data_IF_274225791784
#
_entry.id   IF_274225791784
#
_cell.length_a   1.000
_cell.length_b   1.000
_cell.length_c   1.000
_cell.angle_alpha   90.00
_cell.angle_beta   90.00
_cell.angle_gamma   90.00
#
_symmetry.space_group_name_H-M   'P 1'
#
loop_
_entity.id
_entity.type
_entity.pdbx_description
1 polymer ?
#
# COMPACT_ATOMS: atom_id res chain seq x y z
N UNK A 1 -14.49 8.12 -8.12
CA UNK A 1 -14.42 7.31 -8.84
C UNK A 1 -12.88 6.81 -8.08
N UNK A 2 -12.73 5.46 -7.89
CA UNK A 2 -11.77 5.08 -7.45
C UNK A 2 -10.38 4.30 -8.29
N UNK A 3 -9.68 4.78 -8.33
CA UNK A 3 -8.14 3.70 -8.73
C UNK A 3 -8.56 2.77 -8.87
N UNK A 4 -8.84 1.81 -7.88
CA UNK A 4 -9.42 0.21 -7.79
C UNK A 4 -9.97 -0.18 -8.40
N UNK A 5 -10.91 0.90 -8.96
CA UNK A 5 -12.10 0.32 -9.93
C UNK A 5 -11.59 -0.43 -11.15
N UNK A 6 -10.39 -0.05 -11.72
CA UNK A 6 -10.25 -1.18 -12.74
C UNK A 6 -10.27 -2.42 -12.27
N UNK A 7 -9.89 -2.89 -10.88
CA UNK A 7 -10.06 -3.93 -10.75
C UNK A 7 -11.88 -4.79 -10.38
N UNK A 8 -12.89 -3.86 -10.28
CA UNK A 8 -14.32 -4.80 -9.97
C UNK A 8 -14.55 -5.62 -11.29
N UNK A 9 -14.37 -5.91 -12.08
CA UNK A 9 -14.58 -7.33 -12.52
C UNK A 9 -13.23 -8.46 -12.54
N UNK A 10 -12.36 -7.75 -12.85
CA UNK A 10 -10.90 -8.82 -12.58
C UNK A 10 -10.65 -9.57 -10.84
N UNK A 11 -10.99 -8.67 -9.77
CA UNK A 11 -11.15 -9.89 -8.40
C UNK A 11 -12.08 -9.27 -7.78
N UNK A 12 -13.14 -9.90 -8.25
CA UNK A 12 -14.83 -9.04 -7.80
C UNK A 12 -14.62 -9.20 -6.05
N UNK A 13 -14.48 -10.43 -5.38
CA UNK A 13 -14.23 -10.22 -4.13
C UNK A 13 -13.72 -9.35 -3.11
N UNK A 14 -12.25 -9.74 -4.03
CA UNK A 14 -11.07 -8.98 -3.12
C UNK A 14 -11.58 -7.15 -3.24
N UNK A 15 -12.12 -6.89 -4.82
CA UNK A 15 -12.40 -5.41 -4.24
C UNK A 15 -13.90 -4.82 -3.88
N UNK A 16 -14.70 -5.79 -3.53
CA UNK A 16 -15.84 -4.96 -2.72
C UNK A 16 -15.74 -5.27 -1.57
N UNK A 17 -14.73 -6.00 -0.88
CA UNK A 17 -13.93 -5.48 0.42
C UNK A 17 -13.18 -4.15 0.60
N UNK A 18 -12.62 -3.98 -0.44
CA UNK A 18 -11.68 -2.87 -0.20
C UNK A 18 -12.40 -1.97 -0.98
N UNK A 19 -13.17 -1.72 -1.56
CA UNK A 19 -13.86 -0.70 -1.63
C UNK A 19 -15.04 -0.45 -0.60
N UNK A 20 -15.58 -1.31 -0.28
CA UNK A 20 -16.36 -1.06 0.94
C UNK A 20 -15.87 0.13 2.52
N UNK A 21 -14.61 -0.67 2.46
CA UNK A 21 -14.05 0.22 3.14
C UNK A 21 -13.60 1.58 3.16
N UNK A 22 -13.28 2.06 1.86
CA UNK A 22 -13.06 2.85 1.34
C UNK A 22 -14.20 4.16 1.57
N UNK A 23 -15.23 3.04 1.00
CA UNK A 23 -16.94 4.24 0.85
C UNK A 23 -16.87 4.74 2.29
N UNK A 24 -16.69 3.34 3.26
CA UNK A 24 -17.21 3.78 5.15
C UNK A 24 -16.37 4.02 5.41
N UNK A 25 -15.36 4.89 5.00
CA UNK A 25 -14.21 5.37 5.77
C UNK A 25 -13.60 4.69 7.11
N UNK A 26 -13.51 3.21 6.63
CA UNK A 26 -13.18 2.25 7.67
C UNK A 26 -11.85 1.64 7.13
N UNK A 27 -11.21 2.06 6.57
CA UNK A 27 -9.50 1.86 7.10
C UNK A 27 -9.13 1.44 7.82
N UNK A 28 -8.75 -0.17 7.93
CA UNK A 28 -8.00 -0.86 8.86
C UNK A 28 -6.42 -0.60 9.18
N UNK A 29 -6.37 -1.03 10.14
CA UNK A 29 -4.40 -0.95 10.31
C UNK A 29 -3.42 -1.56 9.97
N UNK A 30 -4.30 -2.78 9.48
CA UNK A 30 -3.34 -3.61 8.42
C UNK A 30 -4.10 -4.47 7.56
N UNK A 31 -3.83 -4.85 6.72
CA UNK A 31 -4.55 -6.38 5.81
C UNK A 31 -3.17 -7.50 5.25
N UNK A 32 -3.63 -8.13 5.34
CA UNK A 32 -3.16 -9.35 4.39
C UNK A 32 -3.70 -9.89 3.61
N UNK A 33 -3.22 -9.60 2.25
CA UNK A 33 -3.16 -10.08 1.29
C UNK A 33 -2.58 -11.75 0.95
N UNK A 34 -4.06 -12.94 0.83
CA UNK A 34 -2.92 -13.76 -0.12
C UNK A 34 -3.37 -13.80 -1.19
N UNK A 35 -2.13 -14.08 -1.90
CA UNK A 35 -1.59 -14.12 -3.61
C UNK A 35 -1.60 -15.42 -4.42
N UNK A 36 -2.37 -15.87 -4.75
CA UNK A 36 -2.22 -17.29 -5.81
C UNK A 36 -1.84 -16.93 -7.32
N UNK A 37 -0.74 -16.62 -7.74
CA UNK A 37 -0.32 -16.75 -9.04
C UNK A 37 -1.22 -15.26 -9.68
N UNK A 38 -1.74 -14.55 -8.97
CA UNK A 38 -2.09 -13.38 -9.70
C UNK A 38 -1.11 -12.31 -10.08
N UNK A 39 -0.75 -11.82 -11.79
CA UNK A 39 0.38 -11.65 -11.84
C UNK A 39 0.05 -9.20 -11.60
N UNK A 40 -1.17 -9.50 -11.50
CA UNK A 40 -1.32 -7.95 -11.07
C UNK A 40 -1.91 -7.41 -9.95
N UNK A 41 -1.33 -8.15 -8.84
CA UNK A 41 -1.39 -8.51 -7.30
C UNK A 41 -0.82 -7.11 -6.80
N UNK A 42 0.59 -6.63 -7.23
CA UNK A 42 0.79 -5.44 -6.71
C UNK A 42 0.23 -4.32 -7.04
N UNK A 43 -0.42 -4.33 -8.76
CA UNK A 43 -0.95 -2.94 -9.14
C UNK A 43 -1.81 -2.67 -8.55
N UNK A 44 -2.81 -3.70 -8.08
CA UNK A 44 -4.26 -3.60 -7.42
C UNK A 44 -3.76 -3.48 -5.89
N UNK A 45 -2.96 -3.53 -5.35
CA UNK A 45 -2.51 -3.31 -4.36
C UNK A 45 -2.14 -1.60 -4.49
N UNK A 46 -1.00 -1.48 -4.96
CA UNK A 46 -0.71 -0.02 -5.16
C UNK A 46 -2.31 0.99 -5.35
N UNK A 47 -3.19 0.53 -6.73
CA UNK A 47 -4.33 1.45 -6.39
C UNK A 47 -5.22 1.05 -5.21
N UNK A 48 -5.16 0.72 -4.18
CA UNK A 48 -5.82 0.83 -3.37
C UNK A 48 -4.89 1.38 -2.18
N UNK A 49 -3.66 1.90 -2.54
CA UNK A 49 -2.68 2.53 -1.39
C UNK A 49 -3.04 4.18 -2.08
N UNK A 50 -2.81 4.21 -3.46
CA UNK A 50 -3.80 5.57 -4.25
C UNK A 50 -4.98 6.36 -4.04
N UNK A 51 -6.16 5.17 -3.25
CA UNK A 51 -7.00 5.87 -2.99
C UNK A 51 -7.19 6.52 -1.74
N UNK A 52 -6.34 5.19 -0.57
CA UNK A 52 -6.47 5.66 0.51
C UNK A 52 -5.64 7.18 0.83
N UNK A 53 -4.87 7.20 0.33
CA UNK A 53 -3.75 8.17 0.39
C UNK A 53 -4.41 9.49 -0.26
N UNK A 54 -5.45 9.50 -1.14
CA UNK A 54 -5.86 10.53 -2.13
C UNK A 54 -7.51 11.01 -1.21
N UNK A 55 -7.91 10.76 -0.16
CA UNK A 55 -9.19 10.77 0.19
C UNK A 55 -9.64 11.88 0.87
N UNK A 56 -8.60 12.71 1.19
CA UNK A 56 -8.42 13.92 1.80
C UNK A 56 -7.66 14.86 0.29
N UNK A 57 -7.78 14.49 -0.53
CA UNK A 57 -7.00 15.61 -1.32
C UNK A 57 -7.97 15.85 -3.32
N UNK A 58 -7.89 16.68 -3.80
CA UNK A 58 -8.40 17.03 -4.32
C UNK A 58 -8.24 16.30 -5.77
N UNK A 59 -8.67 16.38 -7.02
CA UNK A 59 -8.50 15.47 -8.20
C UNK A 59 -7.16 15.65 -8.84
N UNK A 60 -7.22 16.79 -9.27
CA UNK A 60 -5.65 17.35 -9.48
C UNK A 60 -4.23 16.83 -8.02
N UNK A 61 -4.32 17.16 -7.32
CA UNK A 61 -3.27 16.66 -6.18
C UNK A 61 -3.51 14.64 -6.17
N UNK A 62 -4.45 14.59 -6.05
CA UNK A 62 -4.48 12.79 -6.33
C UNK A 62 -3.77 12.10 -7.85
N UNK A 63 -3.57 12.99 -8.93
CA UNK A 63 -2.96 12.59 -10.14
C UNK A 63 -1.41 13.20 -9.59
N UNK A 64 -1.05 14.37 -9.62
CA UNK A 64 0.41 14.60 -8.44
C UNK A 64 0.63 13.51 -7.96
N UNK A 65 0.15 13.02 -6.68
CA UNK A 65 0.33 12.13 -5.84
C UNK A 65 0.50 10.64 -6.78
N UNK A 66 -0.01 10.16 -7.00
CA UNK A 66 -0.46 9.01 -8.37
C UNK A 66 0.96 8.56 -9.03
N UNK A 67 1.22 9.97 -9.74
CA UNK A 67 2.56 9.65 -10.47
C UNK A 67 3.86 9.63 -9.62
N UNK A 68 3.86 10.04 -8.54
CA UNK A 68 5.12 10.06 -7.67
C UNK A 68 4.86 8.81 -6.93
N UNK A 69 3.83 8.04 -6.44
CA UNK A 69 3.81 7.04 -6.17
C UNK A 69 4.06 6.04 -6.79
N UNK A 70 4.15 6.06 -8.81
CA UNK A 70 4.29 5.56 -9.17
C UNK A 70 6.25 5.61 -9.73
N UNK A 71 6.53 6.65 -9.54
CA UNK A 71 8.01 6.93 -9.79
C UNK A 71 8.58 6.36 -8.54
N UNK A 72 8.27 6.43 -7.26
CA UNK A 72 8.75 5.69 -5.93
C UNK A 72 9.61 7.41 -5.19
N UNK A 73 8.32 8.34 -5.64
CA UNK A 73 9.11 9.67 -5.04
C UNK A 73 8.04 9.73 -4.25
N UNK A 74 7.24 9.22 -3.62
CA UNK A 74 6.18 9.68 -2.63
C UNK A 74 6.80 9.05 -1.24
N UNK A 75 7.07 9.97 0.05
CA UNK A 75 8.33 9.79 0.97
C UNK A 75 7.21 9.10 2.31
N UNK A 76 5.86 9.35 1.79
CA UNK A 76 4.74 8.44 3.18
C UNK A 76 4.81 7.16 2.57
N UNK A 77 5.01 6.78 1.79
CA UNK A 77 4.49 5.04 1.29
C UNK A 77 5.96 4.11 1.13
N UNK A 78 6.45 3.44 1.87
CA UNK A 78 7.53 2.52 1.90
C UNK A 78 7.53 0.83 1.65
N UNK A 79 7.83 0.58 0.66
CA UNK A 79 8.06 -0.90 0.39
C UNK A 79 8.87 -1.63 0.70
N UNK A 80 8.85 -2.46 1.82
CA UNK A 80 9.69 -3.68 2.16
C UNK A 80 9.87 -4.83 1.09
N UNK A 81 10.77 -5.02 0.77
CA UNK A 81 11.05 -6.45 -0.20
C UNK A 81 12.07 -7.00 0.44
N UNK A 82 12.05 -9.00 0.52
CA UNK A 82 12.91 -9.79 0.30
C UNK A 82 14.59 -9.23 0.20
N UNK A 83 15.23 -9.11 1.33
CA UNK A 83 17.18 -8.76 0.65
C UNK A 83 17.71 -10.24 0.59
N UNK A 84 17.86 -10.60 -0.72
CA UNK A 84 17.95 -12.43 -1.26
C UNK A 84 16.90 -13.25 -0.34
N UNK A 85 16.78 -14.03 -0.24
CA UNK A 85 15.75 -14.90 0.27
C UNK A 85 14.72 -14.75 1.16
N UNK A 86 15.27 -13.66 2.14
CA UNK A 86 14.29 -13.39 3.30
C UNK A 86 14.43 -12.16 3.71
N UNK A 87 13.38 -11.53 4.38
CA UNK A 87 13.43 -10.45 4.66
C UNK A 87 14.66 -9.78 6.00
N UNK A 88 15.21 -8.95 6.17
CA UNK A 88 16.11 -9.01 7.13
C UNK A 88 16.03 -8.32 8.43
N UNK A 89 16.34 -8.65 9.31
CA UNK A 89 16.07 -8.04 10.71
C UNK A 89 16.07 -6.52 10.50
N UNK A 90 17.47 -5.94 9.46
CA UNK A 90 17.82 -4.37 9.19
C UNK A 90 16.74 -4.19 8.92
N UNK A 91 16.04 -4.50 7.84
CA UNK A 91 14.76 -4.04 7.01
C UNK A 91 14.19 -3.56 8.03
N UNK A 92 13.38 -4.06 8.96
CA UNK A 92 12.44 -4.05 10.27
C UNK A 92 12.77 -3.26 10.94
N UNK A 93 14.12 -3.01 11.23
CA UNK A 93 14.77 -2.23 12.16
C UNK A 93 14.53 -0.96 11.73
N UNK A 94 14.85 -0.28 10.39
CA UNK A 94 15.02 0.47 9.96
C UNK A 94 13.28 0.86 9.65
N UNK A 95 12.53 0.15 9.28
CA UNK A 95 10.87 0.41 9.26
C UNK A 95 10.71 1.15 10.70
N UNK A 96 11.08 0.93 11.52
CA UNK A 96 10.01 0.98 12.84
C UNK A 96 11.05 2.38 13.14
N UNK A 97 11.74 2.59 13.02
CA UNK A 97 12.99 3.91 13.42
C UNK A 97 11.95 5.27 12.45
N UNK A 98 11.69 4.65 10.84
CA UNK A 98 10.84 5.68 9.93
C UNK A 98 9.56 5.65 10.90
N UNK A 99 8.81 4.95 11.06
CA UNK A 99 7.30 4.91 11.93
C UNK A 99 7.60 6.10 12.81
N UNK A 100 8.56 5.71 13.33
CA UNK A 100 8.13 7.18 14.97
C UNK A 100 8.24 8.46 14.32
N UNK A 101 8.70 8.45 13.20
CA UNK A 101 9.34 9.89 12.39
C UNK A 101 7.88 10.98 12.50
N UNK A 102 7.86 11.88 12.40
CA UNK A 102 6.07 12.73 11.60
C UNK A 102 6.19 12.76 10.01
N UNK A 103 5.14 12.80 9.98
CA UNK A 103 4.41 12.40 8.29
C UNK A 103 5.07 13.83 7.89
N UNK A 104 5.64 13.60 6.77
CA UNK A 104 6.21 15.01 5.60
C UNK A 104 5.19 15.64 4.49
N UNK A 105 4.62 14.67 4.30
CA UNK A 105 3.65 14.69 3.08
C UNK A 105 2.39 14.59 2.84
N UNK A 106 1.63 13.82 4.09
CA UNK A 106 0.28 13.34 4.01
C UNK A 106 -0.01 13.38 5.54
N UNK A 107 -1.13 12.35 5.66
CA UNK A 107 -1.99 12.45 7.17
C UNK A 107 -1.41 11.00 7.73
N UNK A 108 -0.85 10.14 6.49
CA UNK A 108 -0.90 8.59 6.68
C UNK A 108 0.73 8.23 6.33
N UNK A 109 1.57 7.42 7.24
CA UNK A 109 2.33 6.72 6.40
C UNK A 109 2.09 4.96 6.12
N UNK A 110 1.96 4.81 4.88
CA UNK A 110 1.97 3.43 4.43
C UNK A 110 3.42 2.49 4.38
N UNK A 111 3.17 1.51 4.42
CA UNK A 111 3.97 0.41 4.36
C UNK A 111 3.55 -0.94 3.96
N UNK A 112 4.38 -1.20 2.80
CA UNK A 112 3.89 -2.48 2.08
C UNK A 112 5.07 -3.43 2.40
N UNK A 113 4.77 -4.01 3.11
CA UNK A 113 6.01 -5.74 3.16
C UNK A 113 5.45 -6.80 2.71
N UNK A 114 6.37 -6.85 1.24
CA UNK A 114 6.20 -7.42 0.62
C UNK A 114 6.91 -9.38 0.63
N UNK A 115 6.12 -10.52 0.39
CA UNK A 115 6.44 -11.66 0.82
C UNK A 115 6.99 -11.90 2.38
N UNK A 116 5.23 -11.40 2.90
CA UNK A 116 6.03 -11.51 4.48
C UNK A 116 6.19 -12.43 4.91
N UNK A 117 6.12 -13.61 4.19
CA UNK A 117 5.92 -14.99 4.80
C UNK A 117 7.54 -15.40 4.76
N UNK A 118 8.32 -14.79 3.97
CA UNK A 118 10.25 -14.87 4.12
C UNK A 118 10.75 -13.81 5.40
N UNK A 119 9.80 -13.28 6.39
CA UNK A 119 10.42 -12.70 7.37
C UNK A 119 11.31 -13.85 8.32
N UNK A 120 12.21 -13.38 9.02
CA UNK A 120 12.81 -14.65 9.97
C UNK A 120 12.03 -14.15 11.46
N UNK A 121 12.51 -15.20 12.33
CA UNK A 121 12.16 -15.00 13.36
C UNK A 121 13.27 -14.16 14.37
N UNK A 122 14.48 -14.09 14.10
CA UNK A 122 15.39 -13.81 14.40
C UNK A 122 16.53 -12.54 14.07
#
# INVERSE_FOLDING_TARGET
MYVLDYYMDKQKEAYEILHNELINDKISHAYLFVINNYSLADDMILSFVKDIIGQNHTVSEREIISKRIDDGNYSELRIIEPDGLYIKKQQIIDLQQEFSRSSLEGDRKIYIIKDADKMRTE
#
